data_IF_073296663108
#
_entry.id   IF_073296663108
#
_cell.length_a   1.000
_cell.length_b   1.000
_cell.length_c   1.000
_cell.angle_alpha   90.00
_cell.angle_beta   90.00
_cell.angle_gamma   90.00
#
_symmetry.space_group_name_H-M   'P 1'
#
loop_
_entity.id
_entity.type
_entity.pdbx_description
1 polymer ?
#
# COMPACT_ATOMS: atom_id res chain seq x y z
N UNK A 1 -19.16 -7.74 15.26
CA UNK A 1 -19.74 -6.48 14.99
C UNK A 1 -18.93 -5.39 15.60
N UNK A 2 -18.23 -4.46 15.11
CA UNK A 2 -17.52 -3.36 15.60
C UNK A 2 -18.23 -2.84 16.63
N UNK A 3 -18.00 -2.45 18.10
CA UNK A 3 -18.91 -1.43 18.69
C UNK A 3 -18.75 0.01 17.80
N UNK A 4 -19.95 0.46 18.37
CA UNK A 4 -20.69 1.80 17.77
C UNK A 4 -19.48 2.94 17.36
N UNK A 5 -18.70 2.69 18.51
CA UNK A 5 -17.67 4.07 18.44
C UNK A 5 -16.31 3.28 17.62
N UNK A 6 -16.21 2.50 17.35
CA UNK A 6 -15.10 1.90 16.69
C UNK A 6 -14.68 2.83 15.20
N UNK A 7 -15.67 3.00 14.84
CA UNK A 7 -15.43 3.26 13.44
C UNK A 7 -14.91 5.22 13.37
N UNK A 8 -15.43 5.84 14.41
CA UNK A 8 -15.03 6.96 14.86
C UNK A 8 -13.52 6.94 15.73
N UNK A 9 -13.14 5.95 16.09
CA UNK A 9 -11.50 5.67 16.61
C UNK A 9 -10.68 5.54 15.06
N UNK A 10 -11.00 4.49 14.18
CA UNK A 10 -10.55 4.42 13.25
C UNK A 10 -10.80 5.55 12.30
N UNK A 11 -11.44 6.14 11.77
CA UNK A 11 -11.73 7.45 11.22
C UNK A 11 -10.52 9.01 11.44
N UNK A 12 -10.95 8.70 13.44
CA UNK A 12 -9.55 10.00 13.71
C UNK A 12 -8.41 9.10 13.64
N UNK A 13 -7.79 8.35 13.55
CA UNK A 13 -6.48 7.23 13.25
C UNK A 13 -6.07 7.38 11.45
N UNK A 14 -7.15 7.52 10.67
CA UNK A 14 -7.19 7.87 9.40
C UNK A 14 -6.74 9.30 9.22
N UNK A 15 -7.29 9.94 9.58
CA UNK A 15 -6.74 11.21 9.69
C UNK A 15 -5.35 11.85 10.31
N UNK A 16 -5.32 11.36 11.54
CA UNK A 16 -3.85 11.46 12.04
C UNK A 16 -2.96 10.79 11.42
N UNK A 17 -2.78 9.63 10.68
CA UNK A 17 -1.95 9.09 10.23
C UNK A 17 -1.75 10.06 8.51
N UNK A 18 -2.59 10.35 7.94
CA UNK A 18 -2.74 11.22 6.85
C UNK A 18 -2.62 13.10 7.19
N UNK A 19 -2.80 13.39 8.50
CA UNK A 19 -2.20 14.63 9.01
C UNK A 19 -0.45 15.36 9.19
N UNK A 20 0.36 13.25 9.33
CA UNK A 20 1.63 13.18 9.29
C UNK A 20 2.35 13.47 7.82
N UNK A 21 1.57 13.24 6.71
CA UNK A 21 2.08 12.59 5.97
C UNK A 21 2.99 14.73 5.06
N UNK A 22 4.28 13.88 5.13
CA UNK A 22 5.65 14.85 4.45
C UNK A 22 4.76 15.73 3.39
N UNK A 23 5.68 17.11 3.00
CA UNK A 23 5.41 17.26 1.65
C UNK A 23 6.27 16.96 0.54
N UNK A 24 6.81 15.59 0.59
CA UNK A 24 7.29 14.83 -0.09
C UNK A 24 6.69 13.65 -0.97
N UNK A 25 5.98 13.39 0.43
CA UNK A 25 4.86 12.24 -0.11
C UNK A 25 5.01 11.14 0.76
N UNK A 26 5.69 11.03 1.86
CA UNK A 26 5.82 9.97 2.56
C UNK A 26 4.79 10.06 4.10
N UNK A 27 4.58 8.84 4.26
CA UNK A 27 3.74 8.86 5.94
C UNK A 27 4.73 8.16 6.29
N UNK A 28 4.48 8.81 7.72
CA UNK A 28 5.06 8.54 9.19
C UNK A 28 4.44 7.42 9.53
N UNK A 29 5.18 6.05 10.61
CA UNK A 29 4.40 5.19 11.70
C UNK A 29 5.76 5.13 12.29
N UNK A 30 4.81 4.32 13.23
CA UNK A 30 4.04 4.25 13.66
C UNK A 30 3.75 6.13 14.73
N UNK A 31 1.94 5.96 14.55
CA UNK A 31 1.63 7.58 14.93
C UNK A 31 0.75 7.62 16.32
N UNK A 32 0.73 8.36 17.12
CA UNK A 32 1.74 9.15 17.19
C UNK A 32 2.85 8.70 17.33
N UNK A 33 4.03 9.13 17.82
CA UNK A 33 5.44 8.35 17.56
C UNK A 33 6.31 9.23 18.02
N UNK A 34 7.33 9.32 19.08
CA UNK A 34 8.56 10.13 19.03
C UNK A 34 9.95 10.38 17.71
N UNK A 35 9.82 9.01 17.07
CA UNK A 35 10.24 9.02 16.18
C UNK A 35 9.75 9.53 14.50
N UNK A 36 10.30 10.93 14.54
CA UNK A 36 9.32 11.74 13.58
C UNK A 36 10.29 10.86 11.77
N UNK A 37 11.64 10.37 11.93
CA UNK A 37 11.89 9.81 11.05
C UNK A 37 11.61 8.22 10.26
N UNK A 38 10.69 7.53 11.21
CA UNK A 38 10.26 6.15 10.68
C UNK A 38 9.21 6.18 9.76
N UNK A 39 9.56 5.30 8.71
CA UNK A 39 9.01 5.15 7.69
C UNK A 39 8.95 3.45 7.46
N UNK A 40 7.29 3.03 6.72
CA UNK A 40 7.23 1.61 7.36
C UNK A 40 6.49 1.52 5.61
N UNK A 41 6.84 1.57 4.90
CA UNK A 41 6.09 2.01 3.29
C UNK A 41 5.64 0.12 3.04
N UNK A 42 5.92 -1.11 3.51
CA UNK A 42 4.81 -1.96 2.84
C UNK A 42 3.59 -1.78 3.83
N UNK A 43 3.60 -1.64 5.01
CA UNK A 43 2.64 -1.51 5.88
C UNK A 43 1.73 -0.40 5.71
N UNK A 44 2.49 0.78 5.06
CA UNK A 44 1.49 2.03 4.50
C UNK A 44 0.66 1.89 3.60
N UNK A 45 1.19 1.40 2.43
CA UNK A 45 0.45 0.45 1.76
C UNK A 45 -0.95 -0.04 1.81
N UNK A 46 -0.36 -1.16 3.36
CA UNK A 46 -1.75 -1.78 3.33
C UNK A 46 -2.87 -0.95 4.30
N UNK A 47 -1.95 0.26 5.14
CA UNK A 47 -3.28 1.19 5.39
C UNK A 47 -4.05 2.16 4.76
N UNK A 48 -3.10 2.33 3.72
CA UNK A 48 -4.17 2.84 2.60
C UNK A 48 -4.81 3.03 1.82
N UNK A 49 -4.90 1.25 1.61
CA UNK A 49 -5.29 0.95 0.31
C UNK A 49 -6.81 0.28 0.96
N UNK A 50 -6.25 -1.42 0.21
CA UNK A 50 -7.42 -1.82 0.37
C UNK A 50 -7.95 -2.56 1.74
N UNK A 51 -7.37 -2.99 2.22
CA UNK A 51 -7.67 -3.17 3.77
C UNK A 51 -7.76 -2.62 4.82
N UNK A 52 -7.24 -1.12 4.63
CA UNK A 52 -7.36 0.00 5.84
C UNK A 52 -8.57 0.62 4.63
N UNK A 53 -8.28 2.15 4.08
CA UNK A 53 -8.93 3.09 3.93
C UNK A 53 -10.25 2.31 3.18
N UNK A 54 -10.54 1.47 1.99
CA UNK A 54 -11.12 0.91 1.29
C UNK A 54 -12.52 0.50 2.36
N UNK A 55 -11.75 -0.67 3.07
CA UNK A 55 -12.08 -1.61 4.33
C UNK A 55 -12.98 -1.17 5.28
N UNK A 56 -12.50 0.63 5.34
CA UNK A 56 -13.45 1.84 6.56
C UNK A 56 -14.66 1.94 5.62
N UNK A 57 -14.63 2.95 4.16
CA UNK A 57 -15.51 2.87 3.52
C UNK A 57 -16.82 1.55 3.80
N UNK A 58 -16.02 0.71 3.42
CA UNK A 58 -17.23 -0.44 2.87
C UNK A 58 -17.92 -0.62 4.36
N UNK A 59 -17.29 -0.62 5.39
CA UNK A 59 -18.12 -0.93 6.54
C UNK A 59 -19.21 0.51 6.88
N UNK A 60 -18.75 1.82 6.64
CA UNK A 60 -19.38 2.56 6.82
C UNK A 60 -20.16 3.80 6.26
N UNK A 61 -20.00 3.22 4.97
CA UNK A 61 -20.78 4.25 3.84
C UNK A 61 -19.81 5.51 3.76
N UNK A 62 -18.65 6.19 4.56
CA UNK A 62 -18.38 7.33 4.84
C UNK A 62 -17.68 8.20 3.71
N UNK A 63 -17.82 8.10 2.30
CA UNK A 63 -17.81 8.60 1.32
C UNK A 63 -16.96 10.14 1.68
N UNK A 64 -17.48 10.76 2.72
CA UNK A 64 -16.70 12.25 2.79
C UNK A 64 -15.11 12.22 3.38
N UNK A 65 -14.75 11.23 4.34
CA UNK A 65 -13.38 10.95 4.83
C UNK A 65 -12.54 10.76 3.82
N UNK A 66 -13.09 9.57 2.89
CA UNK A 66 -12.17 9.14 1.53
C UNK A 66 -12.72 10.17 0.54
N UNK A 67 -13.35 11.19 0.56
CA UNK A 67 -12.97 12.21 -0.23
C UNK A 67 -11.87 13.57 0.37
N UNK A 68 -12.10 13.54 1.30
CA UNK A 68 -10.80 14.67 2.33
C UNK A 68 -9.35 13.65 2.29
N UNK A 69 -9.43 12.64 2.32
CA UNK A 69 -8.17 12.24 2.16
C UNK A 69 -7.55 11.60 1.01
N UNK A 70 -8.37 11.23 0.20
CA UNK A 70 -7.99 10.65 -1.37
C UNK A 70 -6.78 11.21 -1.64
N UNK A 71 -6.49 12.73 -1.59
CA UNK A 71 -5.39 13.47 -2.75
C UNK A 71 -4.15 13.10 -1.84
N UNK A 72 -4.26 12.50 -0.77
CA UNK A 72 -3.14 12.20 0.13
C UNK A 72 -2.89 10.98 -0.32
N UNK A 73 -3.81 10.00 -0.51
CA UNK A 73 -3.40 8.41 -0.87
C UNK A 73 -2.51 8.56 -2.37
N UNK A 74 -3.17 9.12 -3.67
CA UNK A 74 -2.62 9.75 -4.25
C UNK A 74 -1.41 9.76 -4.19
N UNK A 75 -0.98 11.09 -3.39
CA UNK A 75 0.26 11.66 -3.02
C UNK A 75 1.11 10.68 -2.50
N UNK A 76 0.94 9.77 -2.10
CA UNK A 76 1.60 8.62 -1.66
C UNK A 76 1.71 7.83 -2.22
N UNK A 77 1.08 7.76 -3.16
CA UNK A 77 1.44 6.40 -4.39
C UNK A 77 2.13 6.60 -5.56
N UNK A 78 2.14 7.99 -5.76
CA UNK A 78 3.04 8.40 -7.04
C UNK A 78 4.32 8.66 -6.50
N UNK A 79 5.44 8.44 -5.27
CA UNK A 79 6.57 8.58 -4.92
C UNK A 79 6.95 6.98 -5.19
N UNK A 80 6.22 5.84 -5.28
CA UNK A 80 6.38 4.30 -5.71
C UNK A 80 6.94 4.88 -6.93
N UNK A 81 8.28 4.86 -7.54
CA UNK A 81 9.01 4.51 -9.28
C UNK A 81 8.85 2.95 -9.67
N UNK A 82 8.86 3.30 -10.61
CA UNK A 82 8.74 1.88 -11.35
C UNK A 82 10.27 1.39 -12.05
N UNK A 83 10.79 0.09 -12.05
CA UNK A 83 11.97 -0.01 -12.57
C UNK A 83 11.34 -0.48 -14.22
N UNK A 84 12.29 -0.43 -14.88
CA UNK A 84 12.20 -0.83 -16.56
C UNK A 84 11.78 -1.89 -16.64
N UNK A 85 11.34 -2.69 -16.14
CA UNK A 85 10.66 -4.18 -16.19
C UNK A 85 9.21 -3.78 -16.07
N UNK A 86 8.84 -2.69 -15.45
CA UNK A 86 7.68 -1.95 -15.05
C UNK A 86 7.14 -2.77 -13.48
N UNK A 87 7.83 -3.24 -12.92
CA UNK A 87 7.60 -3.79 -11.63
C UNK A 87 8.08 -2.58 -10.64
N UNK A 88 7.64 -2.80 -9.96
CA UNK A 88 8.17 -1.53 -8.05
C UNK A 88 9.18 -1.70 -8.11
N UNK A 89 10.14 -0.33 -8.12
CA UNK A 89 11.88 -0.35 -6.96
C UNK A 89 11.38 0.00 -5.74
N UNK A 90 12.13 -0.93 -5.26
CA UNK A 90 11.84 -1.41 -4.02
C UNK A 90 12.20 0.20 -2.94
N UNK A 91 11.74 0.25 -1.83
CA UNK A 91 11.65 1.51 -0.88
C UNK A 91 11.60 0.62 0.06
N UNK A 92 13.35 1.25 1.05
CA UNK A 92 13.50 0.47 2.40
C UNK A 92 12.92 1.87 2.59
N UNK A 93 12.38 1.93 3.96
CA UNK A 93 12.12 2.71 4.89
C UNK A 93 13.01 2.75 5.86
N UNK A 94 13.04 3.21 6.87
CA UNK A 94 13.91 2.88 8.25
C UNK A 94 13.69 1.39 8.57
N UNK A 95 12.38 1.14 8.41
CA UNK A 95 12.11 -0.26 9.03
C UNK A 95 11.29 -1.29 7.67
N UNK A 96 12.14 -1.59 7.35
CA UNK A 96 11.27 -2.83 5.94
C UNK A 96 11.30 -3.88 6.77
N UNK A 97 10.05 -3.84 7.23
CA UNK A 97 9.70 -5.13 7.48
C UNK A 97 8.63 -6.18 6.48
N UNK A 98 8.51 -7.06 6.30
CA UNK A 98 7.37 -8.80 5.76
C UNK A 98 6.59 -8.78 6.42
N UNK A 99 7.57 -9.74 7.54
CA UNK A 99 6.56 -10.87 8.26
C UNK A 99 8.12 -11.20 9.27
N UNK A 100 7.19 -12.36 10.50
CA UNK A 100 8.12 -12.26 11.08
C UNK A 100 9.24 -13.93 10.54
N UNK A 101 9.81 -14.39 10.41
CA UNK A 101 10.54 -15.17 9.37
C UNK A 101 12.13 -14.86 8.81
N UNK A 102 12.93 -16.10 8.17
CA UNK A 102 14.50 -15.47 7.43
C UNK A 102 14.44 -15.98 6.03
N UNK A 103 12.98 -16.36 5.89
CA UNK A 103 12.75 -16.77 4.34
C UNK A 103 11.75 -15.47 3.38
N UNK A 104 11.81 -14.26 3.54
CA UNK A 104 11.24 -12.98 2.97
C UNK A 104 11.65 -12.37 1.88
N UNK A 105 10.98 -12.80 1.01
CA UNK A 105 11.01 -12.11 -0.49
C UNK A 105 10.70 -10.92 -0.35
N UNK A 106 11.24 -9.41 0.28
CA UNK A 106 10.76 -8.65 0.35
C UNK A 106 9.96 -7.46 -0.75
N UNK A 107 10.97 -8.06 -1.89
CA UNK A 107 10.74 -7.28 -3.03
C UNK A 107 9.64 -7.73 -3.99
N UNK A 108 9.48 -8.66 -3.77
CA UNK A 108 8.24 -9.52 -4.38
C UNK A 108 6.75 -9.33 -3.23
N UNK A 109 6.90 -9.25 -1.90
CA UNK A 109 6.09 -8.87 -1.41
C UNK A 109 5.37 -6.95 -1.44
N UNK A 110 6.34 -6.07 -1.33
CA UNK A 110 6.33 -4.89 -1.79
C UNK A 110 5.70 -4.78 -2.97
N UNK A 111 5.97 -5.36 -4.14
CA UNK A 111 4.97 -5.32 -5.48
C UNK A 111 4.10 -5.67 -5.11
N UNK A 112 3.33 -7.16 -4.50
CA UNK A 112 2.11 -7.51 -4.00
C UNK A 112 1.08 -6.64 -3.49
N UNK A 113 1.80 -5.55 -2.63
CA UNK A 113 1.41 -4.86 -1.91
C UNK A 113 0.90 -3.21 -2.34
N UNK A 114 2.06 -2.92 -3.05
CA UNK A 114 1.66 -1.96 -3.70
C UNK A 114 0.20 -2.39 -4.94
N UNK A 115 0.31 -3.61 -5.52
CA UNK A 115 -0.96 -3.85 -6.26
C UNK A 115 -2.29 -3.72 -5.65
N UNK A 116 -2.46 -4.28 -4.36
CA UNK A 116 -3.10 -4.09 -3.23
C UNK A 116 -3.88 -2.89 -2.92
N UNK A 117 -2.80 -1.74 -2.96
CA UNK A 117 -3.15 -0.02 -2.66
C UNK A 117 -3.81 0.29 -3.82
N UNK A 118 -2.67 0.14 -5.10
CA UNK A 118 -3.73 0.52 -6.12
C UNK A 118 -5.29 0.00 -6.54
N UNK A 119 -5.71 -0.93 -6.03
CA UNK A 119 -6.58 -2.33 -6.07
C UNK A 119 -7.73 -1.01 -5.07
N UNK A 120 -7.24 -0.66 -4.18
CA UNK A 120 -8.44 -0.02 -2.96
C UNK A 120 -8.04 1.77 -3.71
N UNK A 121 -7.14 2.10 -4.18
CA UNK A 121 -7.05 3.54 -4.68
C UNK A 121 -8.50 3.40 -5.75
N UNK A 122 -8.02 2.78 -6.99
CA UNK A 122 -9.10 2.27 -7.35
C UNK A 122 -10.50 2.23 -7.61
N UNK A 123 -11.08 1.76 -6.39
CA UNK A 123 -12.31 1.74 -5.93
C UNK A 123 -13.03 2.85 -5.57
N UNK A 124 -12.11 3.49 -4.35
CA UNK A 124 -11.91 5.08 -3.90
C UNK A 124 -12.54 5.97 -5.26
N UNK A 125 -11.64 6.10 -6.11
CA UNK A 125 -11.50 6.72 -7.04
C UNK A 125 -12.77 6.66 -7.81
N UNK A 126 -13.67 4.97 -8.42
CA UNK A 126 -15.05 4.76 -8.82
C UNK A 126 -15.75 5.44 -7.43
N UNK A 127 -15.98 5.30 -5.97
CA UNK A 127 -16.94 5.85 -5.38
C UNK A 127 -16.88 7.29 -5.17
N UNK A 128 -15.71 7.59 -5.41
CA UNK A 128 -15.95 9.55 -5.44
C UNK A 128 -16.30 9.86 -7.18
N UNK A 129 -16.62 8.87 -8.15
CA UNK A 129 -17.32 9.45 -9.24
C UNK A 129 -16.10 9.83 -10.31
N UNK A 130 -14.83 9.49 -10.21
CA UNK A 130 -13.30 9.82 -10.65
C UNK A 130 -13.09 8.60 -12.17
N UNK A 131 -14.30 8.24 -12.67
CA UNK A 131 -14.34 7.37 -14.05
C UNK A 131 -13.03 7.27 -14.54
N UNK A 132 -12.55 8.34 -15.39
CA UNK A 132 -11.42 8.25 -15.67
C UNK A 132 -10.10 8.06 -14.95
N UNK A 133 -10.00 8.60 -13.77
CA UNK A 133 -8.92 7.91 -13.12
C UNK A 133 -8.72 6.93 -12.71
N UNK A 134 -9.97 5.89 -12.20
CA UNK A 134 -10.15 4.90 -11.77
C UNK A 134 -9.60 3.51 -13.29
N UNK A 135 -10.32 4.25 -14.30
CA UNK A 135 -9.58 3.47 -15.39
C UNK A 135 -7.86 3.68 -15.37
N UNK A 136 -8.12 4.79 -15.78
CA UNK A 136 -6.22 4.86 -15.48
C UNK A 136 -5.08 3.89 -14.90
N UNK A 137 -5.82 4.08 -12.74
CA UNK A 137 -6.03 3.07 -12.39
C UNK A 137 -5.71 1.55 -12.34
N UNK A 138 -6.94 1.28 -13.53
CA UNK A 138 -7.38 -0.41 -13.42
C UNK A 138 -5.76 -0.72 -14.96
N UNK A 139 -5.51 0.71 -15.78
CA UNK A 139 -4.75 0.44 -16.46
C UNK A 139 -3.35 0.11 -15.83
N UNK A 140 -3.12 0.21 -15.47
CA UNK A 140 -1.68 0.64 -14.57
C UNK A 140 -1.81 -0.89 -13.86
N UNK A 141 -3.14 -1.04 -12.82
CA UNK A 141 -2.69 -2.38 -12.13
C UNK A 141 -3.11 -3.62 -13.30
N UNK A 142 -3.01 -3.27 -14.36
CA UNK A 142 -2.69 -4.97 -15.35
C UNK A 142 -1.33 -4.65 -16.10
N UNK A 143 -0.76 -3.85 -16.23
CA UNK A 143 0.99 -3.58 -16.75
C UNK A 143 1.28 -3.89 -15.49
N UNK A 144 1.42 -3.93 -13.97
CA UNK A 144 2.05 -4.24 -12.91
C UNK A 144 1.98 -5.57 -12.96
N UNK A 145 0.46 -6.51 -12.82
CA UNK A 145 0.36 -7.53 -13.00
C UNK A 145 1.14 -8.44 -13.60
N UNK A 146 1.24 -7.90 -15.46
CA UNK A 146 2.02 -8.74 -16.42
C UNK A 146 3.71 -8.56 -16.04
N UNK A 147 3.92 -7.56 -15.38
CA UNK A 147 5.44 -7.39 -15.17
C UNK A 147 5.52 -8.27 -13.66
N UNK A 148 4.92 -7.97 -12.95
CA UNK A 148 5.18 -9.45 -11.47
C UNK A 148 5.26 -10.66 -12.51
N UNK A 149 4.28 -10.98 -12.82
CA UNK A 149 3.82 -12.16 -13.53
C UNK A 149 5.84 -12.67 -14.62
N UNK A 150 5.72 -11.70 -15.45
CA UNK A 150 7.06 -11.82 -16.18
C UNK A 150 8.75 -11.93 -15.19
N UNK A 151 8.67 -11.52 -13.98
CA UNK A 151 9.86 -10.35 -12.94
C UNK A 151 10.14 -11.72 -12.56
N UNK A 152 8.54 -12.39 -11.36
CA UNK A 152 8.68 -13.36 -10.38
C UNK A 152 8.49 -14.52 -10.39
N UNK A 153 7.78 -14.81 -11.55
CA UNK A 153 7.42 -16.13 -11.93
C UNK A 153 8.11 -16.99 -12.73
N UNK A 154 9.08 -18.40 -11.39
CA UNK A 154 9.68 -19.09 -12.16
C UNK A 154 9.31 -20.43 -12.40
N UNK A 155 8.31 -20.91 -12.88
CA UNK A 155 7.95 -21.58 -13.10
C UNK A 155 7.35 -22.20 -12.21
N UNK A 156 7.37 -22.30 -10.90
CA UNK A 156 7.24 -23.22 -9.58
C UNK A 156 6.47 -22.44 -8.75
N UNK A 157 6.88 -21.18 -8.34
CA UNK A 157 6.40 -20.29 -7.16
C UNK A 157 7.00 -19.02 -7.88
N UNK A 158 6.65 -17.92 -6.88
CA UNK A 158 6.58 -16.25 -7.29
C UNK A 158 7.83 -16.31 -5.97
N UNK A 159 9.04 -15.32 -6.71
CA UNK A 159 10.12 -15.37 -6.55
C UNK A 159 11.13 -14.20 -7.31
N UNK A 160 11.81 -13.22 -6.52
CA UNK A 160 12.89 -12.15 -6.78
C UNK A 160 13.91 -13.14 -7.11
N UNK A 161 14.58 -12.87 -8.73
CA UNK A 161 15.65 -13.65 -9.24
C UNK A 161 16.69 -13.49 -8.43
N UNK A 162 16.92 -12.65 -7.57
CA UNK A 162 18.38 -12.14 -6.29
C UNK A 162 18.43 -13.26 -5.24
N UNK A 163 16.81 -13.37 -4.85
CA UNK A 163 16.14 -13.85 -3.86
C UNK A 163 16.74 -15.71 -3.43
N UNK A 164 17.46 -15.78 -2.44
CA UNK A 164 18.52 -16.83 -2.12
C UNK A 164 17.80 -17.55 -0.46
N UNK A 165 16.87 -18.70 -0.86
CA UNK A 165 16.37 -18.98 0.80
C UNK A 165 17.73 -19.43 1.89
N UNK A 166 17.70 -19.52 3.20
CA UNK A 166 18.18 -19.62 3.85
C UNK A 166 18.20 -21.10 3.71
N UNK A 167 19.34 -21.73 4.40
CA UNK A 167 19.36 -23.13 4.45
C UNK A 167 19.42 -23.61 5.89
N UNK A 168 18.67 -22.78 6.95
CA UNK A 168 18.61 -23.26 8.40
C UNK A 168 17.43 -22.61 8.42
N UNK A 169 16.15 -22.27 7.54
CA UNK A 169 14.89 -22.07 7.80
C UNK A 169 14.11 -23.13 7.82
N UNK A 170 13.81 -24.05 8.41
CA UNK A 170 12.99 -25.51 8.34
C UNK A 170 12.08 -25.52 9.20
#
# INVERSE_FOLDING_TARGET
>A
ALSVSSHLLMKKGMYELMGWQRPTGEIFAPIPSSNYHTELPGQMLASIGYFGFWNYYLNTGDLKTIRDLYPKIQKYLDIWQKNNDGTITFRAGEWTWGDWGKNIDIKALFNAWYYIALKGQQHMATALGMNAEADAILQEMKALKKAFNAAFWNGKAYRHPDYRLKTDDR
#
